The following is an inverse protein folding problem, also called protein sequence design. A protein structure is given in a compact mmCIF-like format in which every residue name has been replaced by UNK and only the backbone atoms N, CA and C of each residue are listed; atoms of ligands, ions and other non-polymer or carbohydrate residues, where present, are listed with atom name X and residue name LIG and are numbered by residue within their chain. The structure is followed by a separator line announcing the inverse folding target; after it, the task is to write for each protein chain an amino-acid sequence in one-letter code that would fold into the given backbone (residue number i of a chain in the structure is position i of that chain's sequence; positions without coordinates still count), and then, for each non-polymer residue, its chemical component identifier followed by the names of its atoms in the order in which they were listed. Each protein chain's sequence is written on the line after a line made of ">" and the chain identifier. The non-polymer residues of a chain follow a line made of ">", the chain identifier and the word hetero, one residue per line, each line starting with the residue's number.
data_IF_452244025574
#
_entry.id   IF_452244025574
#
_cell.length_a   1.000
_cell.length_b   1.000
_cell.length_c   1.000
_cell.angle_alpha   90.00
_cell.angle_beta   90.00
_cell.angle_gamma   90.00
#
_symmetry.space_group_name_H-M   'P 1'
#
loop_
_entity.id
_entity.type
_entity.pdbx_description
1 polymer ?
#
# COMPACT_ATOMS: atom_id res chain seq x y z
N UNK A 1 -25.67 -24.94 -5.27
CA UNK A 1 -24.03 -25.10 -5.43
C UNK A 1 -23.64 -25.75 -6.03
N UNK A 2 -23.35 -25.93 -7.36
CA UNK A 2 -22.72 -26.77 -8.13
C UNK A 2 -21.39 -27.05 -7.36
N UNK A 3 -21.05 -28.34 -7.33
CA UNK A 3 -19.56 -28.83 -6.90
C UNK A 3 -18.77 -29.04 -8.16
N UNK A 4 -17.94 -28.35 -8.15
CA UNK A 4 -17.09 -28.31 -9.00
C UNK A 4 -15.52 -29.09 -8.99
N UNK A 5 -15.30 -30.17 -8.71
CA UNK A 5 -14.35 -31.38 -8.36
C UNK A 5 -12.72 -30.96 -8.88
N UNK A 6 -12.90 -30.53 -10.20
CA UNK A 6 -11.17 -29.89 -10.77
C UNK A 6 -10.96 -28.66 -10.55
N UNK A 7 -11.62 -28.04 -9.77
CA UNK A 7 -11.41 -26.67 -10.32
C UNK A 7 -12.34 -25.82 -10.67
N UNK A 8 -12.44 -24.22 -10.76
CA UNK A 8 -12.54 -23.34 -11.40
C UNK A 8 -11.62 -22.70 -12.48
N UNK A 9 -12.15 -22.57 -13.29
CA UNK A 9 -11.40 -21.84 -14.25
C UNK A 9 -11.62 -19.95 -13.93
N UNK A 10 -10.58 -19.67 -14.82
CA UNK A 10 -10.75 -17.93 -14.23
C UNK A 10 -12.37 -17.08 -14.70
N UNK A 11 -12.29 -18.09 -15.98
CA UNK A 11 -13.73 -17.08 -16.78
C UNK A 11 -15.02 -18.17 -15.86
N UNK A 12 -15.11 -18.82 -15.55
CA UNK A 12 -16.31 -19.37 -14.70
C UNK A 12 -16.09 -18.95 -13.14
N UNK A 13 -15.04 -18.40 -12.54
CA UNK A 13 -14.85 -18.06 -11.28
C UNK A 13 -15.66 -16.45 -12.01
N UNK A 14 -14.96 -15.61 -12.88
CA UNK A 14 -15.34 -14.48 -13.14
C UNK A 14 -17.27 -14.47 -13.43
N UNK A 15 -17.75 -15.08 -13.90
CA UNK A 15 -19.24 -15.34 -14.19
C UNK A 15 -19.83 -15.62 -12.51
N UNK A 16 -19.23 -16.49 -11.99
CA UNK A 16 -19.83 -16.49 -10.78
C UNK A 16 -19.96 -15.23 -9.69
N UNK A 17 -18.77 -14.91 -9.82
CA UNK A 17 -18.58 -13.56 -9.27
C UNK A 17 -19.47 -12.11 -9.42
N UNK A 18 -19.70 -12.20 -10.86
CA UNK A 18 -20.02 -10.98 -11.57
C UNK A 18 -21.43 -10.41 -10.57
N UNK A 19 -22.04 -11.21 -10.58
CA UNK A 19 -23.49 -11.50 -9.81
C UNK A 19 -23.46 -11.36 -8.04
N UNK A 20 -22.63 -11.50 -7.32
CA UNK A 20 -22.38 -11.44 -6.04
C UNK A 20 -21.90 -10.18 -5.92
N UNK A 21 -23.08 -9.36 -4.82
CA UNK A 21 -22.55 -7.94 -4.49
C UNK A 21 -21.20 -8.01 -2.97
N UNK A 22 -20.54 -7.76 -3.72
CA UNK A 22 -19.11 -8.10 -2.29
C UNK A 22 -19.09 -6.52 -1.66
N UNK A 23 -19.18 -7.32 -0.30
CA UNK A 23 -18.88 -5.80 0.28
C UNK A 23 -17.80 -5.79 1.04
N UNK A 24 -17.47 -4.83 1.89
CA UNK A 24 -15.90 -4.93 2.49
C UNK A 24 -15.74 -6.07 3.73
N UNK A 25 -16.93 -6.72 4.28
CA UNK A 25 -16.35 -7.80 4.94
C UNK A 25 -16.14 -9.07 4.07
N UNK A 26 -16.62 -8.92 3.12
CA UNK A 26 -16.10 -10.19 2.03
C UNK A 26 -14.63 -9.97 1.63
N UNK A 27 -14.44 -8.74 1.64
CA UNK A 27 -12.93 -7.74 1.11
C UNK A 27 -11.79 -8.41 2.01
N UNK A 28 -12.45 -8.11 3.31
CA UNK A 28 -11.56 -8.35 4.91
C UNK A 28 -11.26 -9.88 5.31
N UNK A 29 -12.18 -10.78 4.72
CA UNK A 29 -12.30 -12.07 4.40
C UNK A 29 -11.38 -12.89 3.80
N UNK A 30 -11.85 -12.25 2.47
CA UNK A 30 -10.64 -12.83 1.48
C UNK A 30 -9.14 -12.41 2.10
N UNK A 31 -8.89 -11.32 2.09
CA UNK A 31 -7.69 -10.61 2.36
C UNK A 31 -7.23 -11.35 3.74
N UNK A 32 -7.83 -11.39 4.80
CA UNK A 32 -7.32 -12.34 6.11
C UNK A 32 -7.40 -14.26 4.82
N UNK A 33 -7.63 -14.72 4.27
CA UNK A 33 -7.57 -15.77 4.29
C UNK A 33 -6.30 -16.29 3.12
N UNK A 34 -6.11 -14.88 2.50
CA UNK A 34 -4.64 -14.64 1.55
C UNK A 34 -3.53 -14.40 2.45
N UNK A 35 -3.25 -14.33 3.92
CA UNK A 35 -2.20 -13.86 4.96
C UNK A 35 -2.58 -14.96 5.48
N UNK A 36 -3.52 -15.55 5.96
CA UNK A 36 -3.34 -17.08 6.33
C UNK A 36 -2.28 -18.23 5.68
N UNK A 37 -2.70 -18.13 4.59
CA UNK A 37 -2.19 -18.48 3.50
C UNK A 37 -0.73 -18.75 3.05
N UNK A 38 -0.31 -17.25 3.73
CA UNK A 38 1.32 -16.99 3.98
C UNK A 38 1.60 -16.32 2.78
N UNK A 39 0.36 -15.54 2.03
CA UNK A 39 0.51 -14.30 1.00
C UNK A 39 0.91 -13.06 1.13
N UNK A 40 2.21 -12.77 0.89
CA UNK A 40 2.32 -11.65 1.03
C UNK A 40 1.75 -10.34 0.47
N UNK A 41 0.75 -9.86 0.74
CA UNK A 41 0.10 -9.09 -0.33
C UNK A 41 0.99 -8.09 -0.12
N UNK A 42 2.01 -7.62 0.71
CA UNK A 42 2.32 -6.32 0.78
C UNK A 42 3.72 -6.51 -0.44
N UNK A 43 3.09 -6.72 -1.54
CA UNK A 43 4.20 -7.10 -3.05
C UNK A 43 5.46 -6.08 -2.54
N UNK A 44 6.55 -6.70 -3.26
CA UNK A 44 7.93 -6.27 -3.49
C UNK A 44 7.89 -5.11 -3.59
N UNK A 45 8.46 -4.12 -2.28
CA UNK A 45 8.21 -2.61 -2.05
C UNK A 45 9.22 -2.15 -3.29
N UNK A 46 8.25 -1.23 -3.26
CA UNK A 46 8.92 -0.74 -4.75
C UNK A 46 10.29 -0.05 -4.27
N UNK A 47 11.46 -0.34 -4.81
CA UNK A 47 12.95 0.09 -4.16
C UNK A 47 12.56 1.39 -3.93
N UNK A 48 12.97 2.21 -2.57
CA UNK A 48 13.48 3.73 -2.90
C UNK A 48 13.98 4.46 -4.21
N UNK A 49 13.44 5.25 -4.56
CA UNK A 49 13.94 6.11 -5.97
C UNK A 49 14.60 7.78 -4.90
N UNK A 50 15.86 7.58 -5.58
CA UNK A 50 16.83 8.94 -4.87
C UNK A 50 16.04 10.54 -4.67
N UNK A 51 15.13 10.45 -5.84
CA UNK A 51 14.19 11.71 -6.18
C UNK A 51 12.95 11.86 -5.11
N UNK A 52 12.69 10.59 -4.55
CA UNK A 52 11.95 10.82 -3.51
C UNK A 52 11.95 11.64 -2.09
N UNK A 53 13.37 10.81 -2.02
CA UNK A 53 13.62 11.10 -0.67
C UNK A 53 14.41 12.81 -0.92
N UNK A 54 14.98 13.41 -1.90
CA UNK A 54 15.05 15.13 -1.77
C UNK A 54 13.67 15.57 -2.28
N UNK A 55 12.82 15.01 -2.56
CA UNK A 55 11.55 15.76 -2.21
C UNK A 55 10.62 15.46 -1.01
N UNK A 56 11.07 14.53 -0.22
CA UNK A 56 10.71 14.29 0.67
C UNK A 56 11.53 15.39 2.11
N UNK A 57 13.11 15.28 2.07
CA UNK A 57 13.23 16.35 2.54
C UNK A 57 13.47 18.15 2.40
N UNK A 58 13.02 17.78 1.48
CA UNK A 58 12.70 19.52 0.88
C UNK A 58 11.23 20.04 1.73
N UNK A 59 10.39 18.69 1.72
CA UNK A 59 9.28 18.75 2.17
C UNK A 59 9.38 19.50 4.01
N UNK A 60 10.18 18.28 4.55
CA UNK A 60 10.57 18.59 5.83
C UNK A 60 11.04 19.75 6.40
N UNK A 61 11.98 20.10 5.20
CA UNK A 61 12.80 21.64 5.60
C UNK A 61 11.58 22.56 5.86
N UNK A 62 10.58 22.99 4.39
CA UNK A 62 9.67 23.64 4.59
C UNK A 62 8.58 23.77 5.83
N UNK A 63 7.62 22.59 6.17
CA UNK A 63 7.08 21.98 6.84
C UNK A 63 7.86 22.66 8.26
N UNK A 64 8.97 22.00 8.49
CA UNK A 64 9.47 22.69 10.23
C UNK A 64 9.87 24.37 9.84
N UNK A 65 9.96 24.69 8.84
CA UNK A 65 10.42 26.10 9.00
C UNK A 65 8.78 27.16 9.48
N UNK A 66 7.84 26.61 8.62
CA UNK A 66 6.17 26.45 8.18
C UNK A 66 5.66 27.05 10.60
N UNK A 67 6.00 25.41 10.30
CA UNK A 67 5.11 25.01 12.07
C UNK A 67 6.21 25.47 13.13
N UNK A 68 7.67 25.18 12.74
CA UNK A 68 8.62 25.60 14.36
C UNK A 68 8.92 24.08 14.83
N UNK A 69 8.03 22.83 14.21
CA UNK A 69 7.91 21.37 14.85
C UNK A 69 8.43 20.51 13.57
N UNK A 70 8.60 19.04 14.34
CA UNK A 70 9.43 17.79 13.37
C UNK A 70 8.20 17.60 12.64
N UNK A 71 7.51 17.53 11.35
CA UNK A 71 6.65 17.00 10.60
C UNK A 71 6.61 15.28 10.87
N UNK A 72 5.06 14.76 11.01
CA UNK A 72 5.11 13.56 10.89
C UNK A 72 5.28 12.65 9.67
N UNK A 73 4.96 11.32 9.01
CA UNK A 73 5.14 10.95 7.55
C UNK A 73 3.78 11.19 7.00
N UNK A 74 2.54 11.32 7.68
CA UNK A 74 1.71 11.73 7.07
C UNK A 74 1.53 13.14 6.95
N UNK A 75 2.19 14.24 7.60
CA UNK A 75 2.55 15.93 7.15
C UNK A 75 2.53 15.61 5.87
N UNK A 76 4.21 15.44 5.76
CA UNK A 76 5.31 14.99 4.49
C UNK A 76 4.46 14.18 3.41
N UNK A 77 3.52 13.16 3.48
CA UNK A 77 2.69 12.47 2.61
C UNK A 77 2.21 13.70 1.92
N UNK A 78 0.99 14.10 2.62
CA UNK A 78 0.29 14.85 2.11
C UNK A 78 0.89 16.41 1.58
N UNK A 79 1.59 16.79 2.28
CA UNK A 79 2.52 18.04 1.39
C UNK A 79 3.08 17.93 0.06
N UNK A 80 3.51 16.45 0.47
CA UNK A 80 5.04 16.07 -1.01
C UNK A 80 3.59 15.46 -1.55
N UNK A 81 2.79 14.66 -2.00
CA UNK A 81 1.67 13.81 -2.81
C UNK A 81 2.55 13.19 -2.85
N UNK A 82 3.31 12.09 -1.86
CA UNK A 82 3.80 10.97 -1.21
C UNK A 82 2.79 10.47 -0.81
N UNK A 83 2.69 8.58 -1.18
CA UNK A 83 2.38 8.07 0.21
C UNK A 83 2.62 7.82 1.35
N UNK A 84 2.50 7.92 2.30
CA UNK A 84 3.25 7.71 3.25
C UNK A 84 4.49 6.47 3.41
N UNK A 85 3.77 5.43 3.32
CA UNK A 85 4.94 4.30 2.82
C UNK A 85 6.50 4.90 2.11
N UNK A 86 6.12 5.66 0.89
CA UNK A 86 6.87 6.36 0.05
C UNK A 86 7.85 7.14 0.82
N UNK A 87 6.96 7.92 1.94
CA UNK A 87 8.20 8.72 2.70
C UNK A 87 8.67 7.56 3.68
N UNK A 88 8.11 6.86 4.08
CA UNK A 88 9.16 6.17 4.96
C UNK A 88 10.34 5.56 4.61
N UNK A 89 9.93 5.22 3.01
CA UNK A 89 10.90 4.32 2.81
C UNK A 89 12.19 5.56 1.91
N UNK A 90 11.79 6.47 1.74
CA UNK A 90 12.80 7.75 0.96
C UNK A 90 13.57 7.85 2.33
N UNK A 91 13.05 8.14 3.63
CA UNK A 91 13.73 8.13 4.61
C UNK A 91 14.68 7.25 5.33
N UNK A 92 14.29 5.97 4.96
CA UNK A 92 15.45 4.69 5.32
C UNK A 92 16.54 5.24 4.34
N UNK A 93 16.28 5.12 3.14
CA UNK A 93 17.76 5.38 2.24
C UNK A 93 18.13 6.20 2.69
N UNK A 94 17.85 7.39 3.34
CA UNK A 94 18.54 8.70 3.77
C UNK A 94 19.53 7.98 4.57
N UNK A 95 18.96 7.22 5.84
CA UNK A 95 19.69 6.51 7.21
C UNK A 95 20.74 5.50 6.45
N UNK A 96 20.48 5.19 5.06
CA UNK A 96 21.67 4.05 5.03
C UNK A 96 22.97 4.35 3.93
N UNK A 97 22.73 5.59 3.75
CA UNK A 97 23.56 6.67 2.71
C UNK A 97 24.54 6.89 4.14
#
# INVERSE_FOLDING_TARGET
>A
MSAHPDGLTLDELSEELVTKPVTYGDIDELIGALEAAGVNLEGPEPAARPDDLARVLATVRALTTETGKRPSADEIARRSGLTSGAVLRALQLGRSA
#
